data_IF_912135875672
#
_entry.id   IF_912135875672
#
_cell.length_a   1.000
_cell.length_b   1.000
_cell.length_c   1.000
_cell.angle_alpha   90.00
_cell.angle_beta   90.00
_cell.angle_gamma   90.00
#
_symmetry.space_group_name_H-M   'P 1'
#
loop_
_entity.id
_entity.type
_entity.pdbx_description
1 polymer ?
#
# COMPACT_ATOMS: atom_id res chain seq x y z
N UNK A 1 -4.51 -10.10 -26.28
CA UNK A 1 -4.60 -10.08 -24.38
C UNK A 1 -3.41 -9.81 -24.23
N UNK A 2 -3.02 -8.31 -23.31
CA UNK A 2 -1.87 -8.54 -22.45
C UNK A 2 -2.03 -10.13 -21.32
N UNK A 3 -0.74 -9.52 -20.96
CA UNK A 3 -0.22 -11.26 -19.91
C UNK A 3 0.00 -10.38 -18.72
N UNK A 4 -0.91 -11.35 -17.72
CA UNK A 4 -0.65 -10.43 -16.72
C UNK A 4 0.85 -10.16 -16.11
N UNK A 5 1.68 -11.17 -16.60
CA UNK A 5 3.19 -10.37 -15.84
C UNK A 5 3.50 -9.16 -16.81
N UNK A 6 2.62 -8.52 -18.10
CA UNK A 6 3.26 -7.62 -19.08
C UNK A 6 2.32 -6.66 -18.03
N UNK A 7 0.98 -6.62 -17.43
CA UNK A 7 0.33 -6.42 -16.63
C UNK A 7 0.66 -5.35 -15.51
N UNK A 8 1.19 -5.87 -15.07
CA UNK A 8 1.91 -6.22 -13.66
C UNK A 8 3.24 -5.42 -13.52
N UNK A 9 4.15 -5.25 -14.62
CA UNK A 9 5.21 -4.67 -15.45
C UNK A 9 4.49 -3.40 -15.38
N UNK A 10 3.48 -3.10 -16.43
CA UNK A 10 3.30 -1.50 -16.47
C UNK A 10 2.41 -1.18 -15.55
N UNK A 11 2.05 -1.65 -13.87
CA UNK A 11 1.69 -0.93 -13.08
C UNK A 11 2.64 -0.98 -11.70
N UNK A 12 4.25 -0.86 -12.37
CA UNK A 12 5.36 -0.83 -11.96
C UNK A 12 5.83 -2.04 -10.99
N UNK A 13 4.96 -3.24 -10.98
CA UNK A 13 5.46 -4.49 -10.10
C UNK A 13 7.60 -4.58 -10.84
N UNK A 14 8.32 -4.41 -9.89
CA UNK A 14 9.49 -5.27 -10.52
C UNK A 14 10.16 -6.70 -9.97
N UNK A 15 11.11 -7.27 -11.02
CA UNK A 15 11.58 -8.64 -10.31
C UNK A 15 11.86 -8.84 -9.03
N UNK A 16 12.31 -7.54 -8.16
CA UNK A 16 12.92 -7.48 -6.67
C UNK A 16 11.33 -7.27 -6.35
N UNK A 17 9.92 -7.25 -6.35
CA UNK A 17 9.37 -7.91 -5.76
C UNK A 17 9.11 -9.30 -5.50
N UNK A 18 8.56 -9.55 -4.38
CA UNK A 18 7.84 -11.11 -3.90
C UNK A 18 6.51 -11.43 -4.50
N UNK A 19 6.59 -12.04 -5.38
CA UNK A 19 5.30 -11.89 -6.50
C UNK A 19 5.14 -13.26 -7.19
N UNK A 20 3.98 -14.00 -6.72
CA UNK A 20 3.87 -15.85 -7.56
C UNK A 20 3.03 -15.12 -8.52
N UNK A 21 2.92 -15.79 -9.85
CA UNK A 21 2.04 -15.28 -11.29
C UNK A 21 1.45 -16.64 -11.47
N UNK A 22 0.25 -16.52 -11.60
CA UNK A 22 -0.33 -17.56 -12.32
C UNK A 22 -0.85 -17.09 -13.56
N UNK A 23 -0.50 -17.09 -14.73
CA UNK A 23 -0.72 -16.72 -15.92
C UNK A 23 -2.42 -17.53 -16.25
N UNK A 24 -2.46 -18.52 -15.88
CA UNK A 24 -3.55 -19.73 -16.68
C UNK A 24 -4.83 -19.10 -16.03
N UNK A 25 -4.89 -18.65 -14.38
CA UNK A 25 -5.77 -18.31 -13.75
C UNK A 25 -5.46 -16.72 -13.83
N UNK A 26 -5.67 -15.43 -14.30
CA UNK A 26 -4.66 -14.39 -14.27
C UNK A 26 -4.72 -14.03 -12.76
N UNK A 27 -3.98 -14.52 -11.61
CA UNK A 27 -3.54 -14.89 -10.47
C UNK A 27 -2.37 -14.53 -10.18
N UNK A 28 -1.93 -12.94 -9.72
CA UNK A 28 -0.51 -12.49 -9.08
C UNK A 28 -1.06 -12.71 -7.39
N UNK A 29 0.16 -13.49 -6.67
CA UNK A 29 0.30 -13.55 -5.53
C UNK A 29 1.47 -12.74 -4.87
N UNK A 30 1.14 -11.63 -4.15
CA UNK A 30 2.14 -10.92 -3.17
C UNK A 30 2.17 -11.11 -1.78
N UNK A 31 3.44 -11.57 -1.69
CA UNK A 31 3.76 -12.19 -0.06
C UNK A 31 3.97 -11.73 0.61
N UNK A 32 3.36 -11.08 2.05
CA UNK A 32 3.52 -10.53 3.01
C UNK A 32 4.66 -10.92 4.06
N UNK A 33 5.49 -10.15 4.65
CA UNK A 33 6.75 -10.04 5.40
C UNK A 33 6.63 -9.18 6.53
N UNK A 34 7.26 -9.59 7.81
CA UNK A 34 7.49 -9.06 9.04
C UNK A 34 8.75 -8.58 8.41
N UNK A 35 9.03 -7.56 9.48
CA UNK A 35 10.59 -6.80 9.37
C UNK A 35 11.66 -7.57 9.77
N UNK A 36 11.38 -9.12 9.99
CA UNK A 36 12.82 -10.11 10.38
C UNK A 36 12.46 -11.21 9.14
N UNK A 37 11.84 -10.66 7.64
CA UNK A 37 11.78 -11.61 7.09
C UNK A 37 11.11 -12.66 7.10
N UNK A 38 10.16 -12.98 8.43
CA UNK A 38 9.13 -14.23 8.57
C UNK A 38 7.74 -13.84 7.79
N UNK A 39 7.33 -15.15 6.88
CA UNK A 39 6.09 -14.75 6.06
C UNK A 39 4.96 -14.68 7.20
N UNK A 40 4.24 -13.41 6.93
CA UNK A 40 3.06 -13.43 7.46
C UNK A 40 1.68 -13.67 7.30
N UNK A 41 2.06 -13.53 5.69
CA UNK A 41 0.51 -13.43 4.65
C UNK A 41 0.85 -13.69 3.47
N UNK A 42 -0.35 -13.33 2.44
CA UNK A 42 -0.40 -12.89 1.27
C UNK A 42 -1.45 -11.94 0.92
N UNK A 43 -1.21 -11.56 -0.22
CA UNK A 43 -2.46 -10.89 -0.98
C UNK A 43 -2.59 -11.53 -2.47
N UNK A 44 -3.81 -12.05 -2.73
CA UNK A 44 -3.88 -11.98 -4.20
C UNK A 44 -4.48 -11.07 -4.94
N UNK A 45 -4.08 -10.53 -6.38
CA UNK A 45 -4.53 -10.11 -7.29
C UNK A 45 -5.44 -10.61 -8.43
N UNK A 46 -6.57 -10.58 -8.64
CA UNK A 46 -7.27 -10.73 -10.10
C UNK A 46 -7.41 -9.75 -10.79
N UNK A 47 -6.79 -8.87 -11.57
CA UNK A 47 -7.69 -7.84 -12.54
C UNK A 47 -8.72 -7.83 -13.42
N UNK A 48 -9.05 -8.65 -13.69
CA UNK A 48 -10.68 -8.91 -14.39
C UNK A 48 -11.94 -9.21 -13.46
N UNK A 49 -11.45 -9.81 -12.08
CA UNK A 49 -12.67 -9.70 -10.83
C UNK A 49 -13.03 -8.36 -10.58
N UNK A 50 -14.25 -8.36 -10.01
CA UNK A 50 -14.60 -7.60 -9.05
C UNK A 50 -14.38 -6.91 -7.89
N UNK A 51 -14.42 -5.36 -8.15
CA UNK A 51 -13.44 -4.77 -6.49
C UNK A 51 -14.53 -5.35 -5.49
N UNK A 52 -15.75 -5.48 -5.69
CA UNK A 52 -16.52 -5.18 -4.42
C UNK A 52 -17.34 -6.36 -4.76
N UNK A 53 -17.99 -7.38 -3.52
CA UNK A 53 -18.83 -8.45 -3.76
C UNK A 53 -19.95 -7.97 -4.81
N UNK A 54 -20.23 -8.73 -5.46
CA UNK A 54 -21.54 -8.71 -6.05
C UNK A 54 -23.07 -8.97 -5.37
N UNK A 55 -22.65 -10.38 -4.32
CA UNK A 55 -23.68 -10.65 -3.61
C UNK A 55 -23.10 -11.10 -2.12
N UNK A 56 -24.32 -11.71 -1.43
CA UNK A 56 -23.86 -11.36 -0.05
C UNK A 56 -22.92 -13.73 -0.09
N UNK A 57 -23.50 -14.09 -0.79
CA UNK A 57 -22.85 -15.88 -1.12
C UNK A 57 -21.76 -15.29 -2.20
N UNK A 58 -21.11 -14.20 -2.34
CA UNK A 58 -19.93 -13.94 -3.43
C UNK A 58 -18.65 -14.80 -2.31
N UNK A 59 -17.97 -15.95 -2.99
CA UNK A 59 -16.77 -16.24 -2.33
C UNK A 59 -15.65 -14.76 -2.53
N UNK A 60 -15.38 -14.79 -0.82
CA UNK A 60 -14.51 -13.41 -0.60
C UNK A 60 -12.63 -13.06 -1.91
N UNK A 61 -12.59 -14.83 -1.32
CA UNK A 61 -11.35 -14.98 -2.87
C UNK A 61 -11.32 -14.82 -4.33
N UNK A 62 -12.52 -14.60 -4.32
CA UNK A 62 -12.54 -14.30 -5.80
C UNK A 62 -12.95 -12.51 -6.02
N UNK A 63 -12.30 -11.97 -5.37
CA UNK A 63 -12.58 -10.82 -5.31
C UNK A 63 -11.13 -9.98 -6.58
N UNK A 64 -11.22 -8.94 -6.96
CA UNK A 64 -10.04 -8.73 -7.16
C UNK A 64 -8.77 -8.39 -6.50
N UNK A 65 -9.19 -7.79 -4.94
CA UNK A 65 -7.63 -8.34 -4.01
C UNK A 65 -8.33 -9.13 -3.02
N UNK A 66 -7.99 -9.99 -2.39
CA UNK A 66 -8.14 -10.74 -1.18
C UNK A 66 -6.78 -10.92 -0.13
N UNK A 67 -6.69 -10.50 0.70
CA UNK A 67 -6.00 -10.31 1.85
C UNK A 67 -6.02 -11.42 2.36
N UNK A 68 -4.91 -12.47 2.94
CA UNK A 68 -4.99 -13.38 3.59
C UNK A 68 -3.70 -13.29 4.86
N UNK A 69 -4.10 -13.10 6.40
CA UNK A 69 -2.92 -12.68 7.24
C UNK A 69 -2.95 -14.23 8.28
N UNK A 70 -1.94 -14.58 8.76
CA UNK A 70 -1.73 -15.47 10.03
C UNK A 70 -2.21 -14.47 11.05
N UNK A 71 -3.08 -15.40 11.90
CA UNK A 71 -4.14 -14.87 12.89
C UNK A 71 -3.12 -14.21 13.69
N UNK A 72 -3.64 -13.21 13.98
CA UNK A 72 -2.90 -11.84 15.57
C UNK A 72 -2.03 -11.19 14.97
N UNK A 73 -1.08 -11.17 13.17
CA UNK A 73 -0.55 -10.56 12.50
C UNK A 73 -1.00 -9.44 11.88
N UNK A 74 -0.07 -8.12 11.31
CA UNK A 74 -0.37 -7.30 10.83
C UNK A 74 -0.06 -7.42 9.23
N UNK A 75 -0.35 -7.70 8.18
CA UNK A 75 -0.21 -8.09 6.99
C UNK A 75 0.37 -6.42 6.28
N UNK A 76 1.44 -6.70 5.91
CA UNK A 76 2.16 -4.89 5.40
C UNK A 76 2.83 -6.10 3.83
N UNK A 77 2.66 -5.17 2.84
CA UNK A 77 3.58 -5.33 1.86
C UNK A 77 4.27 -3.98 1.44
N UNK A 78 5.76 -4.29 1.49
CA UNK A 78 6.80 -3.68 1.68
C UNK A 78 7.99 -3.27 2.83
N UNK A 79 7.94 -4.09 3.36
CA UNK A 79 8.82 -4.26 4.70
C UNK A 79 10.09 -4.71 4.25
N UNK A 80 10.63 -4.81 3.30
CA UNK A 80 11.85 -5.02 2.85
C UNK A 80 12.26 -3.42 2.17
N UNK A 81 11.92 -2.75 1.89
CA UNK A 81 12.22 -1.76 1.63
C UNK A 81 12.56 -0.55 2.74
N UNK A 82 12.31 -0.76 3.85
CA UNK A 82 12.56 -0.41 5.29
C UNK A 82 13.94 -0.19 5.31
N UNK A 83 15.25 -1.29 4.72
CA UNK A 83 16.23 -0.52 4.22
C UNK A 83 16.55 0.55 3.66
N UNK A 84 15.79 1.22 2.83
CA UNK A 84 16.58 2.04 1.61
C UNK A 84 16.29 3.67 2.89
N UNK A 85 15.59 4.04 3.83
CA UNK A 85 16.06 5.06 4.72
C UNK A 85 15.57 5.12 6.26
N UNK A 86 16.37 5.05 7.00
CA UNK A 86 16.74 5.22 8.33
C UNK A 86 15.44 6.37 9.18
N UNK A 87 14.98 7.22 8.34
CA UNK A 87 14.50 8.48 9.03
C UNK A 87 13.62 8.29 8.88
N UNK A 88 12.67 8.12 7.39
CA UNK A 88 10.90 8.05 7.31
C UNK A 88 10.58 6.58 6.67
N UNK A 89 9.47 6.48 6.74
CA UNK A 89 8.89 5.80 5.54
C UNK A 89 7.13 6.09 5.54
N UNK A 90 7.24 6.18 4.05
CA UNK A 90 5.95 6.10 3.36
C UNK A 90 4.80 5.43 3.39
N UNK A 91 3.27 5.26 4.05
CA UNK A 91 2.07 4.41 4.24
C UNK A 91 1.21 4.51 3.35
N UNK A 92 0.96 3.76 2.54
CA UNK A 92 -0.63 4.04 1.53
C UNK A 92 -1.19 2.84 1.76
N UNK A 93 -2.60 2.64 0.89
CA UNK A 93 -2.88 1.54 1.16
C UNK A 93 -3.17 0.07 0.41
N UNK A 94 -2.87 0.41 -0.74
CA UNK A 94 -2.67 -0.58 -1.51
C UNK A 94 -0.93 -0.42 -1.96
N UNK A 95 -0.70 -2.34 -2.42
CA UNK A 95 0.26 -2.79 -3.33
C UNK A 95 0.77 -1.79 -4.53
N UNK A 96 -0.30 -1.33 -5.17
CA UNK A 96 -0.05 -0.49 -6.46
C UNK A 96 0.62 0.70 -6.56
N UNK A 97 0.28 1.38 -5.26
CA UNK A 97 0.63 2.17 -4.63
C UNK A 97 2.33 3.02 -4.37
N UNK A 98 2.51 1.53 -3.28
CA UNK A 98 3.70 1.29 -2.70
C UNK A 98 4.56 1.41 -3.88
N UNK A 99 4.65 0.18 -4.68
CA UNK A 99 5.21 -0.05 -5.44
C UNK A 99 5.43 1.50 -6.52
N UNK A 100 4.90 2.19 -6.58
CA UNK A 100 5.27 3.49 -6.95
C UNK A 100 6.53 4.70 -6.15
N UNK A 101 6.64 4.16 -4.74
CA UNK A 101 7.17 4.58 -4.06
C UNK A 101 8.34 3.83 -3.81
N UNK A 102 8.97 2.51 -4.37
CA UNK A 102 9.71 1.48 -4.53
C UNK A 102 10.32 1.96 -5.32
N UNK A 103 9.63 2.41 -6.64
CA UNK A 103 10.77 2.76 -8.09
C UNK A 103 10.85 4.16 -8.24
N UNK A 104 11.00 5.02 -6.99
CA UNK A 104 11.68 6.08 -6.44
C UNK A 104 12.91 5.95 -5.40
N UNK A 105 12.53 4.87 -5.02
CA UNK A 105 13.69 4.92 -4.02
C UNK A 105 13.11 5.05 -2.74
N UNK A 106 12.49 5.50 -2.25
CA UNK A 106 11.38 5.95 -0.99
C UNK A 106 11.15 4.35 -0.39
N UNK A 107 11.52 3.67 1.37
CA UNK A 107 10.72 2.99 1.57
C UNK A 107 9.59 3.08 1.76
N UNK A 108 8.51 2.74 1.34
CA UNK A 108 6.85 2.75 1.69
C UNK A 108 6.47 1.24 1.79
N UNK A 109 5.26 1.25 2.85
CA UNK A 109 4.23 0.32 3.53
C UNK A 109 3.29 0.40 3.03
N UNK A 110 2.62 -0.64 2.42
CA UNK A 110 1.24 -0.63 1.96
C UNK A 110 -0.09 -1.45 3.35
N UNK A 111 -0.82 -0.81 3.55
CA UNK A 111 -1.64 -1.39 4.97
C UNK A 111 -2.80 -1.76 4.34
N UNK A 112 -2.88 -3.42 3.75
CA UNK A 112 -3.59 -4.06 2.60
C UNK A 112 -5.03 -4.08 3.80
N UNK A 113 -5.88 -3.56 4.92
CA UNK A 113 -6.40 -3.62 5.75
C UNK A 113 -6.92 -2.20 6.37
N UNK A 114 -8.01 -2.21 7.44
CA UNK A 114 -8.32 -0.91 7.75
C UNK A 114 -8.19 -1.06 9.18
N UNK A 115 -7.36 -1.70 10.34
CA UNK A 115 -7.17 -1.99 11.36
C UNK A 115 -6.34 -0.65 11.80
N UNK A 116 -6.76 0.86 12.39
CA UNK A 116 -5.62 1.14 12.84
C UNK A 116 -5.46 1.25 14.01
N UNK A 117 -5.86 0.28 14.94
CA UNK A 117 -5.62 0.50 16.04
C UNK A 117 -4.40 -0.32 16.36
N UNK A 118 -4.20 -1.72 15.43
CA UNK A 118 -3.26 -2.60 15.32
C UNK A 118 -2.03 -1.82 14.72
N UNK A 119 -2.39 -0.75 13.73
CA UNK A 119 -1.47 -0.34 12.70
C UNK A 119 -0.36 1.01 13.79
N UNK A 120 -0.95 1.35 14.98
CA UNK A 120 -0.72 2.44 15.25
C UNK A 120 0.86 1.92 16.37
N UNK A 121 -0.06 0.55 16.93
CA UNK A 121 1.49 -0.35 17.63
C UNK A 121 2.47 -0.45 16.90
N UNK A 122 2.20 -1.01 15.63
CA UNK A 122 3.23 -1.46 14.91
C UNK A 122 4.29 -0.37 14.46
N UNK A 123 3.69 1.00 14.03
CA UNK A 123 4.15 2.38 13.55
C UNK A 123 5.27 3.11 14.96
N UNK A 124 4.49 2.55 15.85
CA UNK A 124 5.23 3.29 17.20
C UNK A 124 6.60 2.49 17.23
N UNK A 125 6.48 1.58 16.95
CA UNK A 125 8.36 0.35 17.18
C UNK A 125 9.05 0.38 16.13
N UNK A 126 8.24 1.15 14.60
CA UNK A 126 9.61 1.38 14.05
C UNK A 126 10.40 2.32 13.83
N UNK A 127 10.55 3.10 15.30
CA UNK A 127 10.92 4.15 15.24
C UNK A 127 11.52 5.69 14.27
N UNK A 128 10.60 5.51 13.46
CA UNK A 128 10.93 6.38 12.03
C UNK A 128 9.62 7.54 11.83
N UNK A 129 9.88 8.37 11.24
CA UNK A 129 8.76 9.32 10.87
C UNK A 129 7.79 8.71 9.57
N UNK A 130 6.56 8.88 9.52
CA UNK A 130 5.62 7.71 9.13
C UNK A 130 5.12 9.00 8.38
N UNK A 131 5.02 8.88 6.86
CA UNK A 131 4.43 9.71 5.77
C UNK A 131 3.65 9.38 5.17
N UNK A 132 1.88 9.56 5.67
CA UNK A 132 0.90 8.90 4.57
C UNK A 132 0.97 9.52 3.37
N UNK A 133 0.34 8.38 2.50
CA UNK A 133 -0.08 9.31 1.16
C UNK A 133 -1.68 8.59 1.00
N UNK A 134 -2.58 9.84 1.13
CA UNK A 134 -3.96 9.03 1.82
C UNK A 134 -4.73 9.22 0.41
N UNK A 135 -5.61 8.85 0.03
CA UNK A 135 -6.83 9.01 -0.41
C UNK A 135 -7.88 10.32 0.03
N UNK A 136 -8.46 10.65 -1.13
CA UNK A 136 -9.09 12.22 -0.24
C UNK A 136 -10.56 11.65 -0.10
N UNK A 137 -10.72 10.01 1.24
CA UNK A 137 -11.54 9.89 1.34
C UNK A 137 -11.69 9.55 3.00
N UNK A 138 -12.78 8.70 3.33
CA UNK A 138 -12.97 8.70 5.17
C UNK A 138 -12.34 7.34 5.44
N UNK A 139 -11.67 6.28 4.39
CA UNK A 139 -10.35 5.54 4.63
C UNK A 139 -8.99 6.16 4.37
N UNK A 140 -8.74 7.17 3.61
CA UNK A 140 -7.25 7.44 3.32
C UNK A 140 -7.48 8.50 4.76
N UNK A 141 -8.34 9.60 5.38
CA UNK A 141 -8.49 10.30 6.45
C UNK A 141 -8.45 9.32 7.69
N UNK A 142 -8.76 8.26 7.91
CA UNK A 142 -8.24 7.08 9.09
C UNK A 142 -6.68 6.45 8.72
N UNK A 143 -6.25 6.32 7.49
CA UNK A 143 -4.76 6.13 7.55
C UNK A 143 -4.25 7.24 7.91
N UNK A 144 -4.45 8.85 7.22
CA UNK A 144 -3.90 9.64 7.85
C UNK A 144 -3.77 10.13 9.57
N UNK A 145 -4.12 9.86 10.29
CA UNK A 145 -4.83 9.75 11.67
C UNK A 145 -3.63 8.76 12.04
N UNK A 146 -2.76 7.51 11.73
CA UNK A 146 -1.90 6.73 12.54
C UNK A 146 -0.54 7.51 11.37
N UNK A 147 -0.59 8.42 11.29
CA UNK A 147 0.79 9.50 10.86
C UNK A 147 1.57 10.86 11.28
N UNK A 148 2.52 10.88 11.09
CA UNK A 148 2.98 12.12 11.93
C UNK A 148 3.03 12.99 10.80
N UNK A 149 3.16 12.86 9.48
CA UNK A 149 2.60 13.51 8.14
C UNK A 149 1.19 13.01 6.91
N UNK A 150 1.03 13.61 6.73
CA UNK A 150 0.39 13.12 5.42
C UNK A 150 0.54 14.04 4.04
N UNK A 151 0.13 13.44 2.88
CA UNK A 151 -0.52 14.05 1.98
C UNK A 151 -1.70 13.28 1.13
N UNK A 152 -2.88 13.97 0.56
CA UNK A 152 -4.24 13.49 0.28
C UNK A 152 -3.89 13.22 -1.63
N UNK A 153 -3.92 12.49 -2.15
CA UNK A 153 -3.94 12.20 -3.36
C UNK A 153 -4.41 13.18 -3.89
N UNK A 154 -4.57 14.13 -5.09
CA UNK A 154 -4.61 14.80 -5.67
C UNK A 154 -6.30 14.50 -6.06
N UNK A 155 -6.42 13.67 -7.21
CA UNK A 155 -7.79 13.44 -8.30
C UNK A 155 -7.25 12.06 -8.60
N UNK A 156 -6.40 11.34 -8.08
CA UNK A 156 -5.98 10.11 -8.82
C UNK A 156 -5.28 9.30 -7.81
N UNK A 157 -5.07 7.62 -7.55
CA UNK A 157 -4.48 7.32 -6.43
C UNK A 157 -2.88 7.16 -6.94
N UNK A 158 -2.00 7.17 -5.43
CA UNK A 158 -0.46 6.85 -6.36
C UNK A 158 -0.26 5.46 -7.38
N UNK A 159 -1.01 4.57 -7.32
CA UNK A 159 -0.59 3.40 -8.45
C UNK A 159 -1.11 4.04 -9.73
N UNK A 160 -2.20 4.99 -9.96
CA UNK A 160 -2.74 5.82 -11.66
C UNK A 160 -1.50 6.45 -11.98
N UNK A 161 -0.55 7.03 -10.68
CA UNK A 161 0.22 8.08 -11.39
C UNK A 161 1.84 7.81 -12.31
N UNK A 162 1.97 8.51 -12.65
CA UNK A 162 3.23 8.16 -13.24
C UNK A 162 4.44 8.55 -12.65
N UNK A 163 5.98 8.09 -12.57
CA UNK A 163 6.74 8.26 -11.95
C UNK A 163 7.23 9.46 -11.72
N UNK A 164 7.18 10.72 -12.82
CA UNK A 164 7.05 11.55 -12.53
C UNK A 164 6.05 12.85 -12.11
N UNK A 165 4.75 12.63 -12.43
CA UNK A 165 3.81 13.28 -11.24
C UNK A 165 3.66 12.58 -9.95
N UNK A 166 4.07 11.48 -9.56
CA UNK A 166 4.00 11.33 -8.01
C UNK A 166 5.13 12.06 -7.30
N UNK A 167 6.77 12.24 -8.43
CA UNK A 167 7.92 12.76 -7.42
C UNK A 167 7.67 14.07 -7.83
N UNK A 168 6.82 15.08 -8.48
CA UNK A 168 6.73 16.44 -8.48
C UNK A 168 5.64 16.50 -7.24
N UNK A 169 4.48 15.94 -7.40
CA UNK A 169 3.63 15.79 -6.24
C UNK A 169 3.99 16.19 -4.33
N UNK A 170 5.24 14.98 -4.40
CA UNK A 170 5.91 14.84 -3.10
C UNK A 170 7.06 16.56 -3.37
N UNK A 171 7.57 16.73 -4.15
CA UNK A 171 7.69 18.38 -4.17
C UNK A 171 7.41 19.34 -3.99
N UNK A 172 6.25 19.53 -4.26
CA UNK A 172 5.45 20.88 -4.52
C UNK A 172 4.06 20.95 -3.94
N UNK A 173 3.58 19.29 -3.18
CA UNK A 173 1.97 18.62 -2.81
C UNK A 173 2.07 19.57 -1.46
N UNK A 174 1.33 19.91 -0.72
CA UNK A 174 0.58 20.43 0.44
C UNK A 174 0.53 18.86 1.56
N UNK A 175 1.95 19.13 2.32
CA UNK A 175 1.73 18.26 3.41
C UNK A 175 0.49 18.60 4.79
N UNK A 176 0.30 17.57 5.24
CA UNK A 176 -0.73 18.14 6.49
C UNK A 176 -0.38 17.25 7.51
N UNK A 177 -0.51 17.96 8.67
CA UNK A 177 -0.51 17.10 10.19
C UNK A 177 -2.28 17.57 10.99
N UNK A 178 -2.03 16.97 12.06
CA UNK A 178 -3.16 17.03 12.67
C UNK A 178 -3.07 17.94 13.99
N UNK A 179 -3.18 18.39 14.61
CA UNK A 179 -3.22 19.64 15.46
C UNK A 179 -4.90 19.86 16.02
N UNK A 180 -4.48 18.92 17.18
CA UNK A 180 -5.77 18.91 18.49
C UNK A 180 -7.02 18.18 17.75
N UNK A 181 -6.94 17.28 17.07
CA UNK A 181 -7.85 16.89 16.25
C UNK A 181 -7.88 17.55 15.12
N UNK A 182 -7.54 18.82 14.42
CA UNK A 182 -7.94 19.60 13.35
C UNK A 182 -6.72 19.21 12.47
N UNK A 183 -7.17 19.48 10.65
CA UNK A 183 -5.70 18.50 9.70
C UNK A 183 -5.21 20.59 9.34
N UNK A 184 -3.95 20.30 9.52
CA UNK A 184 -3.58 21.71 9.38
C UNK A 184 -2.35 21.22 8.37
N UNK A 185 -1.99 22.31 7.03
CA UNK A 185 -0.96 22.49 6.44
C UNK A 185 -0.02 22.95 6.59
N UNK A 186 1.05 22.29 6.28
CA UNK A 186 2.64 23.27 6.51
C UNK A 186 3.16 24.09 5.45
#
# INVERSE_FOLDING_TARGET
LTTLSEHLKERGILSSHDVIIDEDSRTATFLLYSQIGKLQGFQTYKPDAPKYKPSKEFNPRDLRYFTHAVSGELPMFGTETLSYNPHYVFLVEGVFDAVKFHALGHPCLAVLGNDPVRLRSFLSAISRRVVGFCDNDAAGRRLASSCDWFYFAPNKDAGEMTKHELYDYLIVGSRYHFVDGEICEF
#
